data_IF_154334972867
#
_entry.id   IF_154334972867
#
_cell.length_a   1.000
_cell.length_b   1.000
_cell.length_c   1.000
_cell.angle_alpha   90.00
_cell.angle_beta   90.00
_cell.angle_gamma   90.00
#
_symmetry.space_group_name_H-M   'P 1'
#
loop_
_entity.id
_entity.type
_entity.pdbx_description
1 polymer ?
#
# COMPACT_ATOMS: atom_id res chain seq x y z
N UNK A 1 38.29 24.95 -26.62
CA UNK A 1 38.98 23.84 -25.77
C UNK A 1 37.79 23.07 -25.17
N UNK A 2 37.06 21.89 -25.91
CA UNK A 2 36.43 21.19 -25.38
C UNK A 2 36.77 20.40 -23.74
N UNK A 3 35.73 20.74 -22.94
CA UNK A 3 35.60 19.52 -21.74
C UNK A 3 34.15 19.31 -21.66
N UNK A 4 33.68 17.80 -21.89
CA UNK A 4 32.93 17.23 -21.93
C UNK A 4 33.53 16.42 -21.11
N UNK A 5 32.14 15.42 -20.01
CA UNK A 5 32.19 13.96 -19.25
C UNK A 5 32.21 14.79 -18.30
N UNK A 6 31.40 14.01 -17.28
CA UNK A 6 30.87 12.70 -17.23
C UNK A 6 28.67 12.81 -17.02
N UNK A 7 28.40 11.75 -18.45
CA UNK A 7 27.14 11.47 -17.75
C UNK A 7 26.71 10.29 -17.13
N UNK A 8 25.53 10.10 -16.66
CA UNK A 8 24.89 9.09 -16.15
C UNK A 8 24.73 9.37 -14.21
N UNK A 9 23.34 10.16 -14.29
CA UNK A 9 23.01 9.65 -13.15
C UNK A 9 22.10 8.09 -13.42
N UNK A 10 22.61 7.15 -12.96
CA UNK A 10 21.82 6.17 -13.00
C UNK A 10 20.57 6.18 -11.80
N UNK A 11 19.76 7.06 -12.28
CA UNK A 11 18.67 7.33 -12.13
C UNK A 11 17.45 5.79 -11.21
N UNK A 12 18.12 5.29 -10.77
CA UNK A 12 16.99 3.95 -9.64
C UNK A 12 16.37 5.11 -8.29
N UNK A 13 15.44 6.19 -9.01
CA UNK A 13 14.94 7.00 -7.75
C UNK A 13 14.08 6.29 -6.85
N UNK A 14 14.89 5.76 -5.66
CA UNK A 14 13.61 5.27 -5.16
C UNK A 14 12.55 6.10 -4.33
N UNK A 15 11.80 6.41 -3.73
CA UNK A 15 10.68 7.10 -3.21
C UNK A 15 10.07 6.18 -1.85
N UNK A 16 9.47 7.60 -1.21
CA UNK A 16 9.00 6.81 0.10
C UNK A 16 7.28 6.85 -0.31
N UNK A 17 6.76 5.65 -0.27
CA UNK A 17 5.76 5.56 -0.51
C UNK A 17 4.97 4.82 0.56
N UNK A 18 3.35 5.31 1.13
CA UNK A 18 2.10 5.17 1.78
C UNK A 18 1.49 4.28 1.53
N UNK A 19 1.43 3.25 2.43
CA UNK A 19 0.33 2.31 2.18
C UNK A 19 -0.80 2.63 2.89
N UNK A 20 -2.21 3.00 2.56
CA UNK A 20 -3.12 3.27 3.66
C UNK A 20 -4.60 2.64 3.38
N UNK A 21 -4.87 2.04 4.43
CA UNK A 21 -6.17 1.54 4.69
C UNK A 21 -7.21 2.74 5.07
N UNK A 22 -8.22 2.74 4.17
CA UNK A 22 -8.82 3.76 4.73
C UNK A 22 -9.96 3.29 6.09
N UNK A 23 -10.05 3.77 6.78
CA UNK A 23 -10.86 3.20 7.79
C UNK A 23 -12.60 3.02 7.49
N UNK A 24 -12.96 2.40 7.87
CA UNK A 24 -14.08 1.85 6.97
C UNK A 24 -14.99 1.19 8.15
N UNK A 25 -16.52 1.72 8.57
CA UNK A 25 -17.40 1.40 9.55
C UNK A 25 -18.09 -0.09 8.67
N UNK A 26 -18.43 -0.91 9.59
CA UNK A 26 -18.45 -2.79 9.64
C UNK A 26 -17.01 -3.14 9.32
N UNK A 27 -15.71 -2.94 9.08
CA UNK A 27 -14.90 -3.60 8.51
C UNK A 27 -13.93 -3.95 9.71
N UNK A 28 -13.39 -5.17 9.68
CA UNK A 28 -12.56 -5.54 10.42
C UNK A 28 -11.02 -5.84 9.39
N UNK A 29 -10.29 -5.65 10.18
CA UNK A 29 -8.60 -5.77 9.51
C UNK A 29 -7.98 -6.62 10.23
N UNK A 30 -7.85 -7.73 9.42
CA UNK A 30 -7.48 -8.76 9.43
C UNK A 30 -5.67 -9.11 9.38
N UNK A 31 -5.54 -9.16 7.92
CA UNK A 31 -3.80 -9.10 7.84
C UNK A 31 -3.70 -7.75 6.57
N UNK A 32 -2.21 -7.48 7.10
CA UNK A 32 -1.79 -6.93 5.49
C UNK A 32 -0.43 -7.27 5.05
N UNK A 33 -0.04 -7.55 4.21
CA UNK A 33 1.02 -8.09 3.92
C UNK A 33 1.62 -6.70 2.75
N UNK A 34 2.55 -6.57 2.81
CA UNK A 34 3.51 -5.90 2.13
C UNK A 34 5.24 -6.35 1.58
N UNK A 35 5.02 -5.99 0.07
CA UNK A 35 6.45 -6.46 -0.30
C UNK A 35 6.91 -5.31 -0.95
N UNK A 36 8.37 -5.44 -0.81
CA UNK A 36 8.90 -4.22 -0.96
C UNK A 36 10.58 -4.69 -1.76
N UNK A 37 10.82 -4.22 -2.64
CA UNK A 37 12.40 -4.46 -2.84
C UNK A 37 13.08 -5.95 -2.65
N UNK A 38 11.93 -7.21 -3.22
CA UNK A 38 11.93 -8.49 -2.99
C UNK A 38 11.84 -8.96 -1.27
N UNK A 39 11.80 -8.13 -0.21
CA UNK A 39 11.28 -8.66 1.31
C UNK A 39 10.06 -8.69 1.09
N UNK A 40 9.37 -9.90 1.93
CA UNK A 40 7.72 -9.26 2.54
C UNK A 40 8.20 -9.16 4.03
N UNK A 41 6.61 -8.54 4.54
CA UNK A 41 6.14 -8.18 5.85
C UNK A 41 4.65 -8.23 5.69
N UNK A 42 4.75 -9.64 6.68
CA UNK A 42 3.09 -9.38 6.89
C UNK A 42 3.08 -9.13 8.33
N UNK A 43 1.69 -8.58 8.57
CA UNK A 43 1.32 -8.17 10.19
C UNK A 43 -0.13 -8.40 9.90
N UNK A 44 -0.32 -9.71 11.21
CA UNK A 44 -1.72 -9.73 11.52
C UNK A 44 -2.34 -8.59 12.46
N UNK A 45 -3.32 -7.85 12.35
CA UNK A 45 -3.82 -6.82 13.24
C UNK A 45 -5.14 -7.27 13.68
N UNK A 46 -5.84 -7.85 12.92
CA UNK A 46 -6.97 -8.85 13.84
C UNK A 46 -7.97 -7.68 14.58
N UNK A 47 -8.20 -6.11 13.98
CA UNK A 47 -9.09 -5.42 14.69
C UNK A 47 -10.11 -4.71 13.88
N UNK A 48 -11.09 -4.23 14.31
CA UNK A 48 -11.88 -3.39 13.91
C UNK A 48 -11.16 -2.16 13.20
N UNK A 49 -11.27 -1.63 12.23
CA UNK A 49 -10.40 -0.47 11.45
C UNK A 49 -11.59 0.72 11.13
N UNK A 50 -11.28 0.91 12.79
CA UNK A 50 -11.76 2.45 13.45
C UNK A 50 -11.33 3.63 12.65
N UNK A 51 -9.76 3.63 12.48
CA UNK A 51 -9.42 4.47 11.78
C UNK A 51 -8.37 4.20 10.40
N UNK A 52 -8.03 5.08 10.08
CA UNK A 52 -6.87 4.75 8.80
C UNK A 52 -5.81 4.09 9.24
N UNK A 53 -5.45 2.72 8.57
CA UNK A 53 -4.27 2.03 8.93
C UNK A 53 -3.22 2.59 7.62
N UNK A 54 -1.61 3.06 8.44
CA UNK A 54 -1.17 3.79 8.00
C UNK A 54 0.60 3.14 8.01
N UNK A 55 0.92 2.74 6.49
CA UNK A 55 2.94 2.98 6.81
C UNK A 55 3.16 3.16 5.71
N UNK A 56 4.91 4.02 5.64
CA UNK A 56 5.47 4.00 4.99
C UNK A 56 6.95 3.44 4.60
N UNK A 57 7.35 3.52 3.94
CA UNK A 57 8.31 2.88 3.75
C UNK A 57 9.13 3.79 2.41
N UNK A 58 10.59 3.21 2.68
CA UNK A 58 11.27 3.66 1.17
C UNK A 58 11.47 2.67 0.44
N UNK A 59 11.19 2.34 -0.75
CA UNK A 59 11.29 1.58 -1.69
C UNK A 59 12.33 2.24 -2.74
N UNK A 60 13.09 0.94 -3.52
CA UNK A 60 14.01 1.20 -4.56
C UNK A 60 13.34 1.17 -5.64
N UNK A 61 12.92 0.37 -5.93
CA UNK A 61 12.32 -0.27 -7.29
C UNK A 61 10.41 -0.63 -7.09
N UNK A 62 10.31 -1.78 -6.06
CA UNK A 62 9.00 -2.66 -6.14
C UNK A 62 8.46 -2.36 -4.97
N UNK A 63 7.14 -1.95 -4.85
CA UNK A 63 6.18 -2.18 -3.50
C UNK A 63 5.20 -2.89 -4.00
N UNK A 64 4.06 -3.97 -3.27
CA UNK A 64 3.46 -4.27 -3.53
C UNK A 64 2.47 -4.40 -1.95
N UNK A 65 1.01 -4.62 -1.76
CA UNK A 65 0.35 -4.34 -0.52
C UNK A 65 -0.47 -5.25 -1.15
N UNK A 66 -1.18 -6.18 -0.17
CA UNK A 66 -2.40 -6.92 0.15
C UNK A 66 -3.20 -6.77 1.69
N UNK A 67 -4.09 -6.65 1.17
CA UNK A 67 -4.67 -6.49 2.57
C UNK A 67 -5.85 -7.50 2.20
N UNK A 68 -6.35 -7.98 3.46
CA UNK A 68 -7.45 -9.18 4.04
C UNK A 68 -8.48 -8.61 5.23
N UNK A 69 -9.45 -8.08 5.14
CA UNK A 69 -10.20 -8.04 5.87
C UNK A 69 -11.34 -8.78 5.86
N UNK A 70 -12.17 -8.70 7.08
CA UNK A 70 -13.85 -9.38 7.01
C UNK A 70 -15.15 -8.04 6.94
N UNK A 71 -15.98 -8.09 6.50
CA UNK A 71 -17.15 -6.98 6.45
C UNK A 71 -17.96 -7.85 7.35
N UNK A 72 -18.94 -6.89 8.12
CA UNK A 72 -19.89 -7.21 8.86
C UNK A 72 -20.92 -7.64 7.61
N UNK A 73 -21.37 -7.44 6.65
CA UNK A 73 -22.21 -7.47 5.95
C UNK A 73 -21.96 -7.21 4.27
N UNK A 74 -22.56 -7.78 3.12
CA UNK A 74 -22.01 -7.32 1.89
C UNK A 74 -22.19 -5.75 1.58
N UNK A 75 -22.64 -4.78 1.96
CA UNK A 75 -22.12 -3.28 1.93
C UNK A 75 -21.03 -3.11 2.55
N UNK A 76 -20.05 -3.76 3.12
CA UNK A 76 -18.80 -3.49 3.78
C UNK A 76 -17.48 -3.12 2.72
N UNK A 77 -16.74 -2.23 2.77
CA UNK A 77 -16.49 -1.47 1.80
C UNK A 77 -14.78 -1.11 2.36
N UNK A 78 -13.75 -1.81 1.29
CA UNK A 78 -12.26 -1.89 1.75
C UNK A 78 -11.31 -1.10 1.13
N UNK A 79 -11.45 0.29 1.22
CA UNK A 79 -10.21 1.06 0.31
C UNK A 79 -8.76 0.52 0.39
N UNK A 80 -7.97 0.35 0.13
CA UNK A 80 -6.62 0.50 0.05
C UNK A 80 -5.83 1.35 -0.84
N UNK A 81 -5.26 2.19 -0.58
CA UNK A 81 -4.56 3.64 -0.96
C UNK A 81 -2.78 2.88 -1.29
N UNK A 82 -1.63 2.76 -1.95
CA UNK A 82 -0.99 3.49 -2.17
C UNK A 82 -0.48 4.60 -2.78
N UNK A 83 -0.12 5.38 -1.77
CA UNK A 83 0.49 7.16 -2.19
C UNK A 83 2.41 6.87 -2.26
N UNK A 84 2.34 7.99 -3.18
CA UNK A 84 4.09 8.31 -3.32
C UNK A 84 3.94 9.99 -2.89
N UNK A 85 4.67 10.37 -2.01
CA UNK A 85 4.53 11.34 -1.12
C UNK A 85 3.00 11.57 -0.66
N UNK A 86 2.29 12.42 -0.95
CA UNK A 86 0.96 12.62 -0.61
C UNK A 86 0.30 12.26 -1.77
N UNK A 87 0.59 12.14 -2.77
CA UNK A 87 -0.09 11.66 -4.15
C UNK A 87 -0.80 10.39 -3.70
N UNK A 88 -1.85 10.13 -4.12
CA UNK A 88 -2.23 8.47 -4.60
C UNK A 88 -2.13 8.12 -5.51
N UNK A 89 -1.13 6.86 -6.15
CA UNK A 89 -0.58 6.40 -7.48
C UNK A 89 -1.30 5.56 -7.86
N UNK A 90 -1.98 4.55 -6.52
CA UNK A 90 -2.98 3.37 -6.66
C UNK A 90 -4.04 3.01 -5.43
N UNK A 91 -5.53 2.57 -5.94
CA UNK A 91 -6.40 2.44 -5.18
C UNK A 91 -6.37 1.59 -5.66
N UNK A 92 -6.83 0.05 -4.95
CA UNK A 92 -8.33 -1.06 -5.00
C UNK A 92 -9.32 -0.85 -4.03
N UNK A 93 -10.40 -1.39 -4.30
CA UNK A 93 -11.31 -1.35 -3.85
C UNK A 93 -12.04 -2.72 -3.53
N UNK A 94 -12.65 -3.05 -2.35
CA UNK A 94 -13.17 -4.34 -1.94
C UNK A 94 -14.67 -3.65 -1.63
N UNK A 95 -15.52 -4.82 -1.74
CA UNK A 95 -17.28 -4.71 -1.48
C UNK A 95 -17.34 -6.27 -0.76
N UNK A 96 -18.49 -6.23 0.57
CA UNK A 96 -18.73 -7.69 0.57
C UNK A 96 -18.52 -7.95 1.88
N UNK A 97 -18.58 -9.66 2.42
CA UNK A 97 -18.20 -10.16 3.92
C UNK A 97 -16.89 -10.56 3.60
N UNK A 98 -16.41 -10.95 2.57
CA UNK A 98 -14.90 -11.12 2.53
C UNK A 98 -14.50 -9.99 1.32
N UNK A 99 -12.92 -9.50 2.08
CA UNK A 99 -12.65 -8.49 1.65
C UNK A 99 -11.42 -8.45 1.14
N UNK A 100 -11.14 -8.52 0.09
CA UNK A 100 -9.49 -8.08 -0.69
C UNK A 100 -9.04 -7.64 -1.59
N UNK A 101 -8.07 -6.43 -1.07
CA UNK A 101 -7.81 -5.51 -1.53
C UNK A 101 -6.00 -5.60 -2.48
N UNK A 102 -5.76 -5.16 -3.61
CA UNK A 102 -4.46 -4.98 -3.62
C UNK A 102 -3.98 -4.24 -4.43
N UNK A 103 -2.71 -3.57 -4.79
CA UNK A 103 -2.10 -2.14 -5.04
C UNK A 103 -0.77 -2.91 -5.44
N UNK A 104 0.16 -2.72 -6.28
CA UNK A 104 1.42 -2.62 -7.00
C UNK A 104 1.83 -1.10 -7.67
N UNK A 105 3.57 -1.04 -7.31
CA UNK A 105 3.88 -0.34 -8.18
C UNK A 105 5.65 -0.63 -8.84
#
# INVERSE_FOLDING_TARGET
MAVACGKSDDGQSGGTYTVKVLKSEGVKLLNVVIVRDGQSNTEEVNKPLAEDWVKSFTVKNVIAASVTAEGTNENATLTLQLLKGDKVVKESTSKGVYLIATVSE
#
